data_IF_754596857879
#
_entry.id   IF_754596857879
#
_cell.length_a   1.000
_cell.length_b   1.000
_cell.length_c   1.000
_cell.angle_alpha   90.00
_cell.angle_beta   90.00
_cell.angle_gamma   90.00
#
_symmetry.space_group_name_H-M   'P 1'
#
loop_
_entity.id
_entity.type
_entity.pdbx_description
1 polymer ?
#
# COMPACT_ATOMS: atom_id res chain seq x y z
N UNK A 1 -48.60 31.35 15.90
CA UNK A 1 -47.00 29.93 14.73
C UNK A 1 -47.35 29.65 13.57
N UNK A 2 -46.39 29.85 12.68
CA UNK A 2 -46.68 29.74 11.29
C UNK A 2 -47.25 28.55 11.20
N UNK A 3 -48.31 27.99 10.46
CA UNK A 3 -48.86 26.76 9.75
C UNK A 3 -47.84 26.28 8.75
N UNK A 4 -47.33 24.91 8.55
CA UNK A 4 -46.84 24.32 7.35
C UNK A 4 -47.43 24.58 5.91
N UNK A 5 -48.69 24.49 6.45
CA UNK A 5 -50.34 25.07 5.32
C UNK A 5 -49.78 26.74 4.35
N UNK A 6 -49.38 27.49 5.76
CA UNK A 6 -49.36 28.91 5.30
C UNK A 6 -48.09 28.75 4.17
N UNK A 7 -47.00 28.28 4.65
CA UNK A 7 -45.31 28.20 4.35
C UNK A 7 -45.70 27.44 2.57
N UNK A 8 -45.75 26.68 2.63
CA UNK A 8 -45.86 26.38 0.92
C UNK A 8 -46.24 26.35 -0.01
N UNK A 9 -46.77 27.20 -0.07
CA UNK A 9 -47.24 28.37 -1.09
C UNK A 9 -46.63 28.90 -1.73
N UNK A 10 -45.59 29.70 -0.35
CA UNK A 10 -44.76 31.15 -0.72
C UNK A 10 -43.11 30.01 -1.20
N UNK A 11 -42.99 28.55 -0.40
CA UNK A 11 -41.85 28.06 -0.86
C UNK A 11 -41.70 27.35 -2.04
N UNK A 12 -42.83 27.01 -2.74
CA UNK A 12 -43.13 26.51 -4.12
C UNK A 12 -43.25 24.68 -3.90
N UNK A 13 -43.65 24.19 -2.66
CA UNK A 13 -43.61 22.98 -2.02
C UNK A 13 -44.90 22.30 -2.58
N UNK A 14 -45.12 21.67 -3.57
CA UNK A 14 -46.28 20.98 -3.49
C UNK A 14 -46.90 19.73 -1.66
N UNK A 15 -47.93 20.15 -1.13
CA UNK A 15 -48.12 19.58 -0.30
C UNK A 15 -48.37 18.01 0.17
N UNK A 16 -48.08 17.17 -1.22
CA UNK A 16 -47.92 15.71 -0.97
C UNK A 16 -46.25 15.95 -0.87
N UNK A 17 -45.14 16.44 -1.67
CA UNK A 17 -44.01 16.25 -1.60
C UNK A 17 -43.46 16.54 -0.12
N UNK A 18 -43.98 17.52 0.26
CA UNK A 18 -43.63 17.71 1.72
C UNK A 18 -44.06 16.54 2.67
N UNK A 19 -45.20 16.25 2.77
CA UNK A 19 -45.65 15.45 3.48
C UNK A 19 -44.50 14.03 2.76
N UNK A 20 -44.74 13.21 1.74
CA UNK A 20 -43.67 12.71 1.33
C UNK A 20 -42.20 12.52 1.52
N UNK A 21 -41.58 13.87 2.07
CA UNK A 21 -40.19 13.90 2.29
C UNK A 21 -40.24 14.11 4.14
N UNK A 22 -41.49 14.61 4.46
CA UNK A 22 -41.65 14.46 6.14
C UNK A 22 -41.50 12.72 6.25
N UNK A 23 -42.19 12.10 5.35
CA UNK A 23 -42.59 10.36 6.14
C UNK A 23 -40.99 9.90 5.39
N UNK A 24 -40.20 10.12 4.61
CA UNK A 24 -39.37 9.74 4.15
C UNK A 24 -38.17 10.14 5.26
N UNK A 25 -38.40 11.06 5.52
CA UNK A 25 -36.96 11.35 6.83
C UNK A 25 -37.77 10.48 8.50
N UNK A 26 -38.66 10.11 8.42
CA UNK A 26 -38.95 8.92 9.60
C UNK A 26 -38.78 7.33 9.27
N UNK A 27 -38.14 7.44 7.93
CA UNK A 27 -37.95 6.06 7.43
C UNK A 27 -36.82 5.23 8.41
N UNK A 28 -36.14 4.36 8.89
CA UNK A 28 -34.83 3.61 9.07
C UNK A 28 -33.87 4.30 7.97
N UNK A 29 -32.67 4.25 8.24
CA UNK A 29 -31.34 4.53 7.22
C UNK A 29 -31.67 2.99 6.97
N UNK A 30 -31.48 2.46 5.58
CA UNK A 30 -31.34 1.34 4.79
C UNK A 30 -30.24 1.03 5.30
N UNK A 31 -28.94 2.24 5.08
CA UNK A 31 -27.82 1.75 5.15
C UNK A 31 -27.13 1.59 6.87
N UNK A 32 -28.27 1.68 7.71
CA UNK A 32 -28.12 1.57 9.37
C UNK A 32 -26.65 0.36 9.31
N UNK A 33 -27.64 -1.14 9.33
CA UNK A 33 -26.66 -2.19 9.08
C UNK A 33 -25.75 -2.52 8.84
N UNK A 34 -25.31 -1.99 7.28
CA UNK A 34 -24.07 -1.45 6.24
C UNK A 34 -22.85 -1.09 7.28
N UNK A 35 -23.42 0.13 7.89
CA UNK A 35 -22.68 1.62 8.27
C UNK A 35 -22.14 0.90 9.80
N UNK A 36 -22.62 0.30 10.26
CA UNK A 36 -21.88 -0.42 11.07
C UNK A 36 -20.76 -1.60 11.07
N UNK A 37 -21.42 -2.29 10.11
CA UNK A 37 -20.10 -2.94 9.57
C UNK A 37 -18.88 -2.20 8.85
N UNK A 38 -19.44 -1.16 8.37
CA UNK A 38 -18.33 -0.47 7.51
C UNK A 38 -17.31 0.41 8.79
N UNK A 39 -18.13 0.84 9.85
CA UNK A 39 -17.62 1.74 11.09
C UNK A 39 -16.62 0.43 11.67
N UNK A 40 -17.21 -0.75 11.89
CA UNK A 40 -15.97 -1.26 12.72
C UNK A 40 -14.95 -1.91 11.49
N UNK A 41 -15.39 -2.17 10.52
CA UNK A 41 -13.96 -2.82 9.67
C UNK A 41 -12.96 -1.46 9.80
N UNK A 42 -13.32 -0.08 9.55
CA UNK A 42 -12.82 0.83 9.78
C UNK A 42 -12.11 1.02 11.22
N UNK A 43 -12.56 1.22 12.11
CA UNK A 43 -11.97 0.62 13.38
C UNK A 43 -10.89 -0.03 13.88
N UNK A 44 -11.47 -1.36 13.22
CA UNK A 44 -10.51 -2.37 13.33
C UNK A 44 -8.98 -2.28 12.76
N UNK A 45 -9.15 -1.49 11.70
CA UNK A 45 -8.00 -1.09 10.76
C UNK A 45 -7.04 -0.11 11.17
N UNK A 46 -7.93 0.34 12.56
CA UNK A 46 -7.22 1.65 13.15
C UNK A 46 -7.19 2.73 12.71
N UNK A 47 -7.85 2.73 11.59
CA UNK A 47 -8.67 4.11 10.54
C UNK A 47 -7.54 4.35 9.42
N UNK A 48 -6.74 3.11 8.98
CA UNK A 48 -5.80 3.02 8.14
C UNK A 48 -6.62 2.75 7.00
N UNK A 49 -7.41 2.09 6.81
CA UNK A 49 -7.89 1.52 5.33
C UNK A 49 -9.10 2.86 5.06
N UNK A 50 -8.60 2.92 3.74
CA UNK A 50 -9.84 3.85 2.62
C UNK A 50 -10.61 3.16 2.12
N UNK A 51 -11.96 2.95 1.47
CA UNK A 51 -13.28 2.86 1.08
C UNK A 51 -12.71 1.85 0.58
N UNK A 52 -12.18 1.19 -0.09
CA UNK A 52 -11.38 -0.01 -1.45
C UNK A 52 -11.41 -0.89 -0.85
N UNK A 53 -10.65 -0.61 0.70
CA UNK A 53 -10.00 -1.92 1.95
C UNK A 53 -11.20 -2.07 2.86
N UNK A 54 -11.78 -0.98 2.94
CA UNK A 54 -13.14 -1.32 4.19
C UNK A 54 -14.49 -1.73 3.32
N UNK A 55 -14.11 -1.91 1.87
CA UNK A 55 -15.39 -2.45 0.95
C UNK A 55 -15.25 -4.27 0.71
N UNK A 56 -13.91 -4.82 0.77
CA UNK A 56 -13.42 -5.94 1.35
C UNK A 56 -13.98 -6.93 2.74
N UNK A 57 -14.17 -5.93 3.90
CA UNK A 57 -14.47 -6.72 5.19
C UNK A 57 -15.73 -7.05 4.92
N UNK A 58 -17.01 -6.19 4.30
CA UNK A 58 -18.36 -6.66 3.95
C UNK A 58 -18.21 -7.99 3.02
N UNK A 59 -17.88 -7.98 2.34
CA UNK A 59 -17.80 -9.08 0.87
C UNK A 59 -17.47 -10.11 1.71
N UNK A 60 -15.88 -10.10 2.28
CA UNK A 60 -15.35 -11.46 3.20
C UNK A 60 -16.60 -12.23 3.94
N UNK A 61 -17.83 -11.17 4.55
CA UNK A 61 -18.71 -11.62 5.52
C UNK A 61 -20.41 -12.23 4.82
N UNK A 62 -20.07 -12.31 3.06
CA UNK A 62 -20.99 -12.59 2.47
C UNK A 62 -22.20 -10.95 2.14
N UNK A 63 -21.84 -10.43 2.85
CA UNK A 63 -23.07 -8.69 2.33
C UNK A 63 -22.14 -8.26 0.80
N UNK A 64 -22.76 -8.51 0.40
CA UNK A 64 -22.42 -8.19 -1.45
C UNK A 64 -23.18 -6.24 -1.32
N UNK A 65 -21.75 -5.92 -1.25
CA UNK A 65 -22.11 -4.21 -1.36
C UNK A 65 -21.42 -3.65 -2.61
N UNK A 66 -21.80 -2.21 -3.14
CA UNK A 66 -20.75 -2.39 -4.18
C UNK A 66 -19.41 -0.97 -3.49
N UNK A 67 -18.07 -0.78 -4.25
CA UNK A 67 -17.39 0.06 -3.47
C UNK A 67 -17.87 1.07 -3.46
N UNK A 68 -18.77 1.77 -4.21
CA UNK A 68 -19.26 2.98 -4.77
C UNK A 68 -20.51 3.79 -3.36
N UNK A 69 -21.06 2.69 -3.12
CA UNK A 69 -21.93 2.57 -1.37
C UNK A 69 -21.13 2.49 -0.36
N UNK A 70 -20.58 2.00 -0.23
CA UNK A 70 -18.92 2.57 0.96
C UNK A 70 -18.21 3.73 0.91
N UNK A 71 -18.19 3.54 -0.54
CA UNK A 71 -17.27 5.23 -0.52
C UNK A 71 -18.41 6.40 -0.37
N UNK A 72 -19.38 6.08 -0.75
CA UNK A 72 -20.84 7.54 -0.08
C UNK A 72 -21.17 7.31 0.93
N UNK A 73 -21.09 6.04 2.17
CA UNK A 73 -21.27 5.89 3.71
C UNK A 73 -19.76 6.57 4.20
N UNK A 74 -18.65 6.40 4.03
CA UNK A 74 -17.54 6.85 4.61
C UNK A 74 -17.56 8.26 4.34
N UNK A 75 -17.90 8.83 3.06
CA UNK A 75 -17.55 10.33 3.34
C UNK A 75 -18.72 10.98 4.15
N UNK A 76 -20.05 10.51 4.11
CA UNK A 76 -21.51 10.86 4.68
C UNK A 76 -21.01 10.92 6.16
N UNK A 77 -20.16 10.09 6.44
CA UNK A 77 -20.01 9.58 7.91
C UNK A 77 -18.57 9.85 8.93
N UNK A 78 -17.88 10.89 7.37
CA UNK A 78 -16.34 11.09 8.07
C UNK A 78 -15.59 9.99 7.99
N UNK A 79 -15.74 8.81 7.47
CA UNK A 79 -14.68 8.03 8.14
C UNK A 79 -13.90 8.21 7.01
N UNK A 80 -12.74 8.91 7.40
CA UNK A 80 -11.55 9.94 6.31
C UNK A 80 -10.39 8.53 7.14
N UNK A 81 -9.47 8.22 6.01
CA UNK A 81 -8.49 7.43 6.67
C UNK A 81 -7.51 8.43 7.17
N UNK A 82 -6.51 8.19 8.08
CA UNK A 82 -5.16 8.88 8.63
C UNK A 82 -3.88 8.45 7.63
N UNK A 83 -4.19 9.25 6.71
CA UNK A 83 -3.14 9.21 5.42
C UNK A 83 -2.53 10.71 6.02
N UNK A 84 -1.08 10.39 5.90
CA UNK A 84 0.06 11.25 6.30
C UNK A 84 0.23 12.00 4.41
N UNK A 85 -0.01 12.76 4.73
CA UNK A 85 0.00 13.58 3.01
C UNK A 85 1.54 13.23 2.48
N UNK A 86 1.87 13.04 1.85
CA UNK A 86 3.52 12.42 1.21
C UNK A 86 4.04 13.96 1.11
N UNK A 87 5.12 13.93 1.91
CA UNK A 87 5.84 15.50 1.65
C UNK A 87 6.91 15.17 0.40
N UNK A 88 6.64 16.32 -0.57
CA UNK A 88 7.55 16.39 -2.16
C UNK A 88 9.13 15.30 -1.34
N UNK A 89 9.07 14.68 -1.77
CA UNK A 89 10.37 14.47 -1.87
C UNK A 89 11.49 15.37 -3.09
N UNK A 90 12.40 15.86 -2.32
CA UNK A 90 13.48 16.96 -3.33
C UNK A 90 14.55 15.73 -3.77
N UNK A 91 14.52 15.46 -4.93
CA UNK A 91 15.62 14.49 -4.91
C UNK A 91 17.33 14.47 -4.97
N UNK A 92 17.90 14.08 -4.39
CA UNK A 92 19.62 14.30 -4.41
C UNK A 92 20.27 15.05 -6.22
N UNK A 93 20.62 16.01 -6.07
CA UNK A 93 21.46 16.36 -7.61
C UNK A 93 22.90 16.20 -7.25
N UNK A 94 23.60 15.23 -7.15
CA UNK A 94 24.69 14.99 -7.42
C UNK A 94 25.69 13.87 -8.50
N UNK A 95 26.34 13.72 -8.91
CA UNK A 95 27.23 13.42 -9.69
C UNK A 95 27.47 11.82 -9.76
N UNK A 96 26.72 10.96 -11.40
CA UNK A 96 26.59 10.05 -10.97
C UNK A 96 27.96 9.01 -11.16
N UNK A 97 28.05 7.97 -10.87
CA UNK A 97 29.29 6.38 -10.91
C UNK A 97 28.67 5.96 -12.37
N UNK A 98 29.52 5.19 -13.18
CA UNK A 98 29.28 4.32 -14.39
C UNK A 98 28.65 3.37 -13.86
N UNK A 99 26.96 2.85 -14.20
CA UNK A 99 26.30 1.98 -13.87
C UNK A 99 26.13 0.98 -14.56
N UNK A 100 25.88 -0.25 -14.58
CA UNK A 100 25.55 -1.27 -15.24
C UNK A 100 23.80 -0.92 -15.85
N UNK A 101 23.50 -1.77 -17.17
CA UNK A 101 22.52 -1.14 -18.30
C UNK A 101 21.34 -1.39 -17.14
N UNK A 102 20.56 -0.74 -17.43
CA UNK A 102 19.24 -0.80 -16.91
C UNK A 102 17.96 -1.74 -17.49
N UNK A 103 18.06 -2.69 -17.04
CA UNK A 103 17.21 -3.92 -18.17
C UNK A 103 15.59 -3.91 -17.77
N UNK A 104 15.40 -3.23 -16.63
CA UNK A 104 13.76 -3.79 -16.49
C UNK A 104 12.86 -2.02 -17.23
N UNK A 105 14.14 -1.44 -18.09
CA UNK A 105 13.14 -0.30 -18.64
C UNK A 105 11.57 0.68 -18.33
N UNK A 106 11.76 0.44 -16.80
CA UNK A 106 10.71 1.31 -16.55
C UNK A 106 9.17 0.79 -16.53
N UNK A 107 9.66 -0.77 -16.10
CA UNK A 107 8.23 -1.67 -16.41
C UNK A 107 8.77 -2.42 -14.85
N UNK A 108 7.83 -2.13 -13.84
CA UNK A 108 7.66 -2.79 -13.16
C UNK A 108 6.46 -4.04 -12.85
N UNK A 109 5.40 -3.82 -13.83
CA UNK A 109 4.50 -5.42 -14.26
C UNK A 109 5.44 -6.41 -14.69
N UNK A 110 5.51 -7.92 -13.94
CA UNK A 110 5.74 -8.60 -14.93
C UNK A 110 4.41 -9.38 -14.58
N UNK A 111 4.12 -10.08 -15.74
CA UNK A 111 3.16 -10.83 -16.55
C UNK A 111 2.32 -11.93 -16.08
N UNK A 112 3.91 -12.24 -15.14
CA UNK A 112 3.65 -14.08 -14.41
C UNK A 112 4.56 -14.27 -13.24
N UNK A 113 4.47 -14.33 -12.07
CA UNK A 113 4.99 -14.61 -10.94
C UNK A 113 6.92 -15.08 -10.92
N UNK A 114 7.87 -14.23 -10.30
CA UNK A 114 8.99 -14.79 -10.89
C UNK A 114 9.95 -14.83 -11.62
N UNK A 115 9.46 -13.15 -12.14
CA UNK A 115 9.91 -12.76 -13.34
C UNK A 115 10.75 -11.86 -12.97
N UNK A 116 9.99 -11.18 -12.55
CA UNK A 116 10.79 -9.61 -12.54
C UNK A 116 10.36 -9.28 -10.25
N UNK A 117 11.43 -9.38 -9.59
CA UNK A 117 11.38 -9.14 -7.85
C UNK A 117 12.15 -7.46 -7.66
N UNK A 118 11.94 -6.97 -6.93
CA UNK A 118 12.03 -5.73 -6.09
C UNK A 118 13.01 -5.45 -4.92
N UNK A 119 13.93 -5.72 -4.63
CA UNK A 119 14.08 -5.78 -3.29
C UNK A 119 14.56 -4.36 -2.86
N UNK A 120 14.58 -3.72 -1.44
CA UNK A 120 14.80 -2.43 -1.36
C UNK A 120 14.81 -2.36 0.43
N UNK A 121 16.25 -2.35 1.15
CA UNK A 121 16.10 -1.85 2.88
C UNK A 121 15.45 -0.86 3.11
N UNK A 122 14.95 -0.82 4.03
CA UNK A 122 13.95 0.29 4.63
C UNK A 122 14.07 0.61 6.60
N UNK A 123 14.40 1.02 7.19
CA UNK A 123 14.51 1.41 8.20
C UNK A 123 13.37 2.21 9.31
N UNK A 124 13.48 1.68 10.16
CA UNK A 124 12.25 1.69 11.41
C UNK A 124 12.58 2.22 12.43
N UNK A 125 12.12 3.29 12.96
CA UNK A 125 12.25 3.76 14.62
C UNK A 125 11.44 2.90 15.47
N UNK A 126 12.26 1.80 16.47
CA UNK A 126 11.38 1.10 16.83
C UNK A 126 12.28 1.51 18.42
N UNK A 127 11.41 1.11 19.58
CA UNK A 127 11.48 1.30 21.19
C UNK A 127 13.27 1.09 21.59
N UNK A 128 13.42 -0.05 20.90
CA UNK A 128 15.42 -0.54 21.12
C UNK A 128 15.99 0.07 20.13
N UNK A 129 15.90 1.33 19.42
CA UNK A 129 16.75 1.98 18.67
C UNK A 129 15.89 1.58 16.73
N UNK A 130 16.86 1.18 16.03
CA UNK A 130 16.82 0.80 14.76
C UNK A 130 16.91 -0.44 14.21
N UNK A 131 15.99 -0.61 13.54
CA UNK A 131 15.63 -1.81 12.77
C UNK A 131 15.74 -1.84 11.44
N UNK A 132 16.12 -2.32 10.74
CA UNK A 132 15.87 -2.61 9.06
C UNK A 132 15.12 -4.34 8.51
N UNK A 133 14.23 -3.60 7.75
CA UNK A 133 13.70 -4.30 7.03
C UNK A 133 14.36 -4.54 5.33
N UNK A 134 14.63 -5.96 4.56
CA UNK A 134 14.98 -6.74 3.75
C UNK A 134 13.82 -7.15 2.79
N UNK A 135 12.94 -6.59 2.66
CA UNK A 135 12.16 -7.57 1.62
C UNK A 135 12.55 -7.93 -0.22
N UNK A 136 12.02 -8.97 -0.30
CA UNK A 136 11.76 -9.32 -1.83
C UNK A 136 10.15 -9.18 -2.32
N UNK A 137 9.75 -8.49 -3.07
CA UNK A 137 8.30 -8.05 -3.77
C UNK A 137 8.39 -8.28 -4.96
N UNK A 138 7.12 -9.65 -5.32
CA UNK A 138 7.23 -10.20 -6.58
C UNK A 138 6.52 -8.70 -7.63
N UNK A 139 6.65 -8.61 -8.86
CA UNK A 139 6.06 -7.67 -9.56
C UNK A 139 4.91 -7.91 -10.13
N UNK A 140 4.71 -9.14 -10.11
CA UNK A 140 3.24 -9.51 -10.57
C UNK A 140 2.28 -9.60 -10.14
N UNK A 141 2.50 -9.66 -8.86
CA UNK A 141 0.87 -9.49 -7.69
C UNK A 141 1.54 -8.78 -6.10
N UNK A 142 2.49 -8.33 -6.20
CA UNK A 142 3.20 -7.67 -4.89
C UNK A 142 3.45 -8.64 -3.67
N UNK A 143 3.33 -9.96 -4.23
CA UNK A 143 3.74 -10.90 -2.59
C UNK A 143 5.20 -10.80 -2.29
N UNK A 144 5.10 -10.49 -1.05
CA UNK A 144 6.65 -10.67 -0.26
C UNK A 144 7.00 -12.27 -0.20
N UNK A 145 8.13 -12.64 -1.27
CA UNK A 145 8.82 -13.89 -1.85
C UNK A 145 9.45 -14.34 -0.48
N UNK A 146 10.38 -13.16 0.70
CA UNK A 146 10.90 -13.48 1.35
C UNK A 146 11.41 -12.20 1.98
N UNK A 147 11.37 -12.35 3.27
CA UNK A 147 11.88 -10.83 4.14
C UNK A 147 13.25 -11.61 5.04
N UNK A 148 14.25 -10.35 5.21
CA UNK A 148 14.71 -10.12 6.14
C UNK A 148 14.75 -8.94 7.14
N UNK A 149 15.22 -9.53 8.25
CA UNK A 149 15.08 -8.28 9.24
C UNK A 149 16.63 -7.97 10.28
N UNK A 150 16.89 -6.82 10.36
CA UNK A 150 18.30 -6.85 10.97
C UNK A 150 18.53 -5.24 11.82
N UNK A 151 19.70 -5.11 12.89
CA UNK A 151 19.90 -3.32 13.24
C UNK A 151 20.96 -2.90 12.64
N UNK A 152 21.23 -3.46 11.07
CA UNK A 152 22.11 -2.67 10.17
C UNK A 152 21.58 -3.03 8.51
N UNK A 153 21.75 -1.70 7.88
CA UNK A 153 21.60 -2.16 6.52
C UNK A 153 23.13 -2.57 5.86
N UNK A 154 23.56 -3.89 6.40
CA UNK A 154 24.69 -4.28 5.93
C UNK A 154 24.19 -5.37 4.44
N UNK A 155 25.82 -5.97 4.50
CA UNK A 155 25.90 -6.79 3.68
C UNK A 155 24.94 -8.20 4.14
N UNK A 156 25.43 -8.25 5.44
CA UNK A 156 24.54 -9.93 6.04
C UNK A 156 23.17 -9.57 5.92
N UNK A 157 22.57 -8.19 6.11
CA UNK A 157 20.99 -8.69 5.64
C UNK A 157 20.59 -8.88 4.61
N UNK A 158 21.49 -8.52 3.00
CA UNK A 158 21.16 -8.79 2.15
C UNK A 158 21.34 -10.29 1.68
N UNK A 159 22.32 -10.69 2.06
CA UNK A 159 22.62 -11.91 2.07
C UNK A 159 21.79 -13.23 2.60
N UNK A 160 21.29 -12.44 4.16
CA UNK A 160 20.48 -13.34 4.64
C UNK A 160 19.01 -13.30 3.68
N UNK A 161 18.61 -12.40 3.15
CA UNK A 161 17.48 -12.19 2.47
C UNK A 161 17.56 -13.29 1.32
N UNK A 162 18.62 -13.03 0.52
CA UNK A 162 18.81 -14.09 -0.94
C UNK A 162 18.83 -15.12 -0.29
N UNK A 163 19.53 -15.86 0.58
CA UNK A 163 19.37 -17.17 1.12
C UNK A 163 18.44 -17.59 1.42
N UNK A 164 17.14 -16.74 1.68
CA UNK A 164 15.83 -17.28 1.92
C UNK A 164 14.79 -17.08 0.70
N UNK A 165 15.33 -16.45 -0.17
CA UNK A 165 15.10 -16.22 -1.48
C UNK A 165 14.99 -17.47 -1.99
N UNK A 166 16.32 -18.17 -2.22
CA UNK A 166 16.65 -19.31 -2.72
C UNK A 166 16.06 -19.96 -2.01
N UNK A 167 15.69 -20.68 -0.99
CA UNK A 167 15.00 -21.27 -0.56
C UNK A 167 13.70 -21.53 -0.86
N UNK A 168 12.96 -20.71 -1.42
CA UNK A 168 11.65 -20.62 -2.02
C UNK A 168 11.17 -20.75 -3.21
N UNK A 169 12.39 -20.68 -4.11
CA UNK A 169 12.74 -20.32 -5.84
C UNK A 169 12.13 -21.56 -6.31
N UNK A 170 11.33 -21.57 -7.18
CA UNK A 170 10.93 -22.81 -8.23
C UNK A 170 12.37 -23.03 -8.61
N UNK A 171 12.17 -25.00 -9.00
CA UNK A 171 12.80 -25.32 -9.96
C UNK A 171 12.90 -24.59 -11.37
N UNK A 172 14.23 -24.44 -11.76
CA UNK A 172 14.28 -23.72 -13.32
C UNK A 172 14.37 -22.18 -13.00
N UNK A 173 13.20 -21.79 -12.17
CA UNK A 173 12.79 -20.12 -12.14
C UNK A 173 14.29 -19.15 -12.19
N UNK A 174 14.65 -18.11 -12.96
CA UNK A 174 15.61 -17.18 -12.80
C UNK A 174 14.71 -15.85 -12.94
N UNK A 175 14.23 -15.28 -11.65
CA UNK A 175 13.96 -13.68 -11.76
C UNK A 175 14.97 -12.73 -11.91
N UNK A 176 14.44 -11.72 -12.17
CA UNK A 176 15.26 -10.80 -12.68
C UNK A 176 14.95 -9.72 -11.25
N UNK A 177 16.15 -9.60 -9.89
CA UNK A 177 15.50 -9.46 -9.08
C UNK A 177 16.93 -7.52 -9.10
N UNK A 178 16.03 -6.82 -9.17
CA UNK A 178 15.89 -4.99 -9.02
C UNK A 178 16.42 -4.82 -7.70
N UNK A 179 18.00 -3.97 -7.13
CA UNK A 179 18.01 -3.86 -5.88
C UNK A 179 18.43 -1.56 -6.64
N UNK A 180 18.04 -1.25 -5.43
CA UNK A 180 18.99 0.59 -5.79
C UNK A 180 20.05 0.42 -6.11
N UNK A 181 20.94 1.14 -5.95
CA UNK A 181 22.56 1.44 -5.82
C UNK A 181 22.90 1.94 -4.66
N UNK A 182 22.42 1.06 -3.34
CA UNK A 182 23.10 0.80 -1.93
C UNK A 182 23.98 0.30 -1.77
N UNK A 183 25.28 0.84 -1.16
CA UNK A 183 26.40 0.44 -0.42
C UNK A 183 26.76 -1.36 -0.11
N UNK A 184 24.98 -1.75 0.29
CA UNK A 184 24.72 -3.23 0.57
C UNK A 184 24.60 -4.05 -0.23
N UNK A 185 24.65 -3.48 -1.52
CA UNK A 185 24.44 -4.42 -3.00
C UNK A 185 25.74 -4.33 -3.57
N UNK A 186 26.26 -3.33 -3.27
CA UNK A 186 27.51 -2.91 -4.35
C UNK A 186 28.99 -4.15 -3.36
N UNK A 187 28.67 -4.87 -2.62
CA UNK A 187 29.57 -5.70 -1.80
C UNK A 187 30.05 -6.84 -2.63
N UNK A 188 31.21 -7.24 -2.70
CA UNK A 188 31.90 -8.28 -3.29
C UNK A 188 30.92 -9.52 -3.38
N UNK A 189 30.52 -10.23 -2.34
CA UNK A 189 29.62 -11.05 -2.25
C UNK A 189 27.99 -10.77 -2.61
N UNK A 190 27.54 -9.81 -3.08
CA UNK A 190 26.53 -10.29 -3.44
C UNK A 190 26.04 -10.48 -5.19
N UNK A 191 26.81 -10.06 -6.05
CA UNK A 191 27.20 -10.72 -7.34
C UNK A 191 27.47 -12.18 -7.25
N UNK A 192 28.27 -12.83 -6.65
CA UNK A 192 28.56 -14.30 -6.04
C UNK A 192 27.47 -14.83 -5.82
N UNK A 193 26.32 -14.57 -4.84
CA UNK A 193 25.40 -15.35 -4.28
C UNK A 193 24.31 -15.06 -5.27
N UNK A 194 24.09 -13.80 -5.93
CA UNK A 194 23.53 -14.08 -7.16
C UNK A 194 23.57 -14.97 -7.78
N UNK A 195 25.17 -15.06 -8.97
CA UNK A 195 25.16 -16.16 -9.76
C UNK A 195 24.89 -17.51 -9.15
N UNK A 196 25.19 -17.60 -7.91
CA UNK A 196 25.33 -18.95 -7.20
C UNK A 196 23.93 -19.46 -7.19
N UNK A 197 22.94 -18.56 -7.12
CA UNK A 197 21.32 -18.62 -7.00
C UNK A 197 20.26 -18.91 -8.11
N UNK A 198 21.30 -18.55 -9.30
CA UNK A 198 21.07 -18.55 -10.48
C UNK A 198 20.30 -17.16 -11.03
N UNK A 199 20.05 -16.34 -10.50
CA UNK A 199 19.60 -14.92 -10.01
C UNK A 199 19.97 -14.28 -11.27
N UNK A 200 19.68 -13.16 -12.13
CA UNK A 200 19.90 -11.95 -12.74
C UNK A 200 19.80 -10.46 -12.23
N UNK A 201 20.97 -10.33 -11.97
CA UNK A 201 21.11 -8.87 -11.07
C UNK A 201 20.48 -7.54 -11.89
N UNK A 202 19.67 -6.22 -11.40
CA UNK A 202 19.34 -5.04 -12.35
C UNK A 202 19.66 -4.02 -11.21
N UNK A 203 20.28 -3.23 -11.78
CA UNK A 203 20.24 -2.11 -10.78
C UNK A 203 19.50 -0.96 -11.46
N UNK A 204 19.04 0.22 -10.78
CA UNK A 204 18.59 1.02 -11.25
C UNK A 204 19.03 2.43 -11.49
N UNK A 205 19.08 3.40 -12.61
CA UNK A 205 19.99 4.31 -12.19
C UNK A 205 19.92 5.37 -11.56
N UNK A 206 20.92 6.24 -10.84
CA UNK A 206 21.10 6.32 -9.73
C UNK A 206 20.59 7.95 -9.20
N UNK A 207 19.50 8.09 -8.61
CA UNK A 207 18.81 9.34 -8.23
C UNK A 207 17.69 9.58 -8.73
N UNK A 208 16.56 8.14 -9.49
CA UNK A 208 15.31 8.95 -10.05
C UNK A 208 14.55 7.98 -9.30
N UNK A 209 13.61 8.25 -8.32
CA UNK A 209 13.02 8.29 -7.54
C UNK A 209 12.09 7.15 -8.08
N UNK A 210 11.36 7.27 -9.51
CA UNK A 210 10.46 6.41 -9.73
C UNK A 210 10.71 4.89 -10.48
N UNK A 211 11.86 4.63 -10.24
CA UNK A 211 12.65 3.63 -10.26
C UNK A 211 12.37 2.57 -9.20
N UNK A 212 11.68 2.88 -7.94
CA UNK A 212 11.22 2.13 -7.24
C UNK A 212 9.92 2.80 -5.95
N UNK A 213 9.08 2.99 -6.80
CA UNK A 213 7.72 3.70 -6.49
C UNK A 213 7.29 2.04 -5.88
N UNK A 214 7.27 0.59 -6.18
CA UNK A 214 7.02 -0.42 -5.55
C UNK A 214 7.09 -0.48 -4.58
N UNK A 215 8.58 -0.54 -4.07
CA UNK A 215 8.75 -0.72 -2.49
C UNK A 215 8.72 0.53 -2.10
N UNK A 216 8.61 1.74 -2.30
CA UNK A 216 8.20 2.80 -1.37
C UNK A 216 6.95 2.78 -1.40
N UNK A 217 6.11 2.43 -2.27
CA UNK A 217 4.31 2.34 -1.97
C UNK A 217 4.07 1.43 -0.89
N UNK A 218 5.04 0.18 -0.58
CA UNK A 218 5.11 -1.00 0.08
C UNK A 218 5.23 -0.63 1.74
N UNK A 219 6.74 0.51 1.39
CA UNK A 219 7.22 0.53 2.98
C UNK A 219 5.99 1.92 3.60
N UNK A 220 5.98 2.69 2.79
CA UNK A 220 4.69 3.37 3.20
C UNK A 220 3.38 3.14 3.99
N UNK A 221 3.03 2.30 3.27
CA UNK A 221 2.08 1.59 3.54
C UNK A 221 2.00 0.81 5.41
N UNK A 222 3.28 -0.09 4.84
CA UNK A 222 3.37 -0.43 6.18
C UNK A 222 4.01 0.03 7.47
N UNK A 223 4.87 1.43 6.97
CA UNK A 223 4.95 2.55 8.16
C UNK A 223 3.57 3.28 9.16
N UNK A 224 2.32 3.45 7.68
CA UNK A 224 1.38 3.87 8.07
C UNK A 224 0.44 2.79 9.17
N UNK A 225 0.40 1.61 8.41
CA UNK A 225 -0.63 0.53 9.03
C UNK A 225 0.18 0.12 9.95
N UNK A 226 1.25 -0.64 10.39
CA UNK A 226 2.04 -1.65 11.07
C UNK A 226 3.05 -0.30 12.12
N UNK A 227 3.54 0.08 11.75
CA UNK A 227 5.04 0.69 12.59
C UNK A 227 4.74 1.46 13.44
N UNK A 228 3.71 2.44 12.78
CA UNK A 228 3.62 4.06 13.58
C UNK A 228 1.76 4.38 13.21
N UNK A 229 1.38 3.40 13.50
CA UNK A 229 -0.22 3.49 13.11
C UNK A 229 -0.58 4.39 14.13
N UNK A 230 0.09 5.52 15.25
CA UNK A 230 -0.68 6.56 16.16
C UNK A 230 0.02 8.17 15.97
N UNK A 231 0.20 8.37 14.65
CA UNK A 231 0.69 9.52 14.66
C UNK A 231 -0.14 10.42 13.26
#
# INVERSE_FOLDING_TARGET
GVTAGSLLPVVGIARGTYHYQLNAMKRPDKDSGLLELVREAFENSKRGYGYKRVHLEPESMGVRVSAKRVMRLTARHGLAPLFKSAKRYGSYKGEPAKAPKNLADRDFHAERPNRLWITDPAGFSIPAGKAYLSPVIDCHDGKIVACAAGYGPDARLADTMLEKVAATLPEGARPLVRSDRGGHYGWPGWPELMERFGLAGSTGAKGRGPDNAAAEGFFGRMKTESVYPEH
#
